data_IF_613061543450
#
_entry.id   IF_613061543450
#
_cell.length_a   1.000
_cell.length_b   1.000
_cell.length_c   1.000
_cell.angle_alpha   90.00
_cell.angle_beta   90.00
_cell.angle_gamma   90.00
#
_symmetry.space_group_name_H-M   'P 1'
#
loop_
_entity.id
_entity.type
_entity.pdbx_description
1 polymer ?
#
# COMPACT_ATOMS: atom_id res chain seq x y z
N UNK A 1 9.13 11.21 2.12
CA UNK A 1 10.57 11.36 2.18
C UNK A 1 11.54 10.55 1.58
N UNK A 2 11.04 9.34 1.04
CA UNK A 2 12.08 8.39 0.37
C UNK A 2 11.56 8.48 -1.29
N UNK A 3 10.85 9.43 -1.80
CA UNK A 3 10.48 9.65 -3.16
C UNK A 3 11.29 11.47 -3.92
N UNK A 4 11.18 11.91 -2.41
CA UNK A 4 12.26 12.92 -2.34
C UNK A 4 13.67 13.03 -3.16
N UNK A 5 14.47 12.05 -2.29
CA UNK A 5 15.51 11.33 -2.66
C UNK A 5 15.52 10.42 -3.72
N UNK A 6 14.27 9.97 -4.75
CA UNK A 6 14.80 9.51 -6.12
C UNK A 6 14.97 10.77 -7.10
N UNK A 7 14.41 12.16 -7.16
CA UNK A 7 13.89 12.93 -7.57
C UNK A 7 15.51 14.22 -7.40
N UNK A 8 15.66 14.11 -6.24
CA UNK A 8 16.71 15.23 -6.04
C UNK A 8 16.45 16.35 -5.67
N UNK A 9 15.25 16.36 -4.92
CA UNK A 9 14.34 17.59 -5.22
C UNK A 9 14.33 17.77 -3.13
N UNK A 10 14.64 18.79 -2.89
CA UNK A 10 14.72 19.80 -1.73
C UNK A 10 13.50 20.72 -1.21
N UNK A 11 12.35 19.68 -1.78
CA UNK A 11 11.14 20.98 -1.87
C UNK A 11 10.64 21.17 -0.11
N UNK A 12 11.07 20.01 0.34
CA UNK A 12 9.75 19.56 1.28
C UNK A 12 11.09 20.05 2.74
N UNK A 13 11.17 21.21 3.55
CA UNK A 13 11.82 21.73 4.27
C UNK A 13 10.90 21.91 5.72
N UNK A 14 9.48 21.24 5.36
CA UNK A 14 8.57 21.16 6.84
C UNK A 14 7.11 20.79 6.36
N UNK A 15 7.29 19.39 7.61
CA UNK A 15 6.07 18.78 7.64
C UNK A 15 4.45 20.11 7.68
N UNK A 16 4.67 20.86 8.66
CA UNK A 16 3.70 21.73 8.19
C UNK A 16 2.99 22.83 7.02
N UNK A 17 4.23 22.68 6.44
CA UNK A 17 3.56 23.76 5.20
C UNK A 17 2.99 22.44 4.73
N UNK A 18 3.05 21.34 4.10
CA UNK A 18 2.28 20.77 3.57
C UNK A 18 1.13 20.57 3.99
N UNK A 19 0.99 20.20 5.28
CA UNK A 19 -0.49 19.84 5.77
C UNK A 19 -1.31 21.70 5.72
N UNK A 20 -0.61 22.67 5.45
CA UNK A 20 -1.31 23.56 5.48
C UNK A 20 -1.52 24.11 4.36
N UNK A 21 -1.10 23.75 3.12
CA UNK A 21 -1.06 23.56 1.61
C UNK A 21 -2.32 22.66 1.37
N UNK A 22 -2.38 21.65 1.43
CA UNK A 22 -3.57 20.17 1.55
C UNK A 22 -4.62 21.06 1.84
N UNK A 23 -4.60 21.45 3.37
CA UNK A 23 -5.80 22.01 3.84
C UNK A 23 -6.91 23.08 2.93
N UNK A 24 -5.56 23.76 2.28
CA UNK A 24 -5.89 24.95 1.36
C UNK A 24 -6.74 24.20 0.03
N UNK A 25 -6.24 23.60 -0.44
CA UNK A 25 -6.11 23.42 -1.85
C UNK A 25 -7.16 21.73 -1.91
N UNK A 26 -6.75 21.14 -1.14
CA UNK A 26 -8.23 19.86 -1.21
C UNK A 26 -8.96 19.78 -0.64
N UNK A 27 -9.17 20.32 1.14
CA UNK A 27 -9.86 20.24 2.24
C UNK A 27 -9.65 19.02 3.18
N UNK A 28 -10.52 18.62 3.52
CA UNK A 28 -10.05 17.54 4.86
C UNK A 28 -10.39 15.89 3.83
N UNK A 29 -11.24 15.81 2.75
CA UNK A 29 -11.09 15.06 2.28
C UNK A 29 -9.92 14.49 1.42
N UNK A 30 -9.35 15.34 1.37
CA UNK A 30 -7.85 15.09 0.81
C UNK A 30 -6.76 14.41 1.74
N UNK A 31 -6.82 14.50 2.65
CA UNK A 31 -6.34 13.80 3.79
C UNK A 31 -6.68 12.47 4.19
N UNK A 32 -8.34 12.31 3.46
CA UNK A 32 -9.15 11.21 4.04
C UNK A 32 -8.32 10.41 3.01
N UNK A 33 -8.15 10.50 1.78
CA UNK A 33 -8.09 9.92 0.31
C UNK A 33 -6.74 8.75 0.76
N UNK A 34 -5.71 9.31 1.34
CA UNK A 34 -4.57 8.19 1.03
C UNK A 34 -4.87 7.28 2.63
N UNK A 35 -5.74 7.77 3.67
CA UNK A 35 -5.65 7.34 5.28
C UNK A 35 -6.57 5.94 4.93
N UNK A 36 -7.87 6.24 4.43
CA UNK A 36 -8.56 5.28 4.11
C UNK A 36 -8.31 3.99 3.54
N UNK A 37 -7.93 3.84 1.86
CA UNK A 37 -7.08 2.73 1.36
C UNK A 37 -5.83 1.69 2.75
N UNK A 38 -5.30 2.77 3.45
CA UNK A 38 -4.06 2.04 4.03
C UNK A 38 -5.05 1.66 5.28
N UNK A 39 -6.31 2.22 6.17
CA UNK A 39 -6.67 1.09 6.99
C UNK A 39 -7.57 0.25 6.59
N UNK A 40 -8.00 0.02 5.23
CA UNK A 40 -8.76 -1.31 4.95
C UNK A 40 -7.69 -2.10 4.62
N UNK A 41 -6.28 -1.61 4.12
CA UNK A 41 -5.51 -2.24 3.42
C UNK A 41 -5.38 -3.02 5.00
N UNK A 42 -4.33 -2.70 5.82
CA UNK A 42 -4.15 -2.95 7.30
C UNK A 42 -5.27 -4.04 8.40
N UNK A 43 -6.47 -3.39 7.90
CA UNK A 43 -7.75 -4.76 8.46
C UNK A 43 -7.61 -5.80 7.33
N UNK A 44 -8.03 -5.63 6.34
CA UNK A 44 -7.71 -7.07 5.52
C UNK A 44 -6.33 -7.86 5.86
N UNK A 45 -5.59 -7.31 5.89
CA UNK A 45 -4.17 -7.93 6.05
C UNK A 45 -4.45 -8.81 7.08
N UNK A 46 -4.79 -7.91 8.18
CA UNK A 46 -4.87 -9.05 9.57
C UNK A 46 -6.17 -10.13 9.51
N UNK A 47 -7.05 -9.53 9.08
CA UNK A 47 -8.08 -10.45 8.95
C UNK A 47 -7.71 -11.94 8.32
N UNK A 48 -6.65 -11.43 6.74
CA UNK A 48 -5.92 -13.02 6.28
C UNK A 48 -5.38 -13.54 6.98
N UNK A 49 -4.04 -13.06 7.77
CA UNK A 49 -3.33 -13.38 8.76
C UNK A 49 -3.94 -14.32 9.24
N UNK A 50 -4.84 -13.76 10.60
CA UNK A 50 -5.88 -14.43 11.61
C UNK A 50 -6.54 -15.06 10.88
N UNK A 51 -7.25 -15.51 9.68
CA UNK A 51 -7.97 -16.90 9.03
C UNK A 51 -6.57 -17.46 8.85
N UNK A 52 -5.38 -17.35 8.35
CA UNK A 52 -4.63 -18.28 7.57
C UNK A 52 -4.33 -19.14 9.11
N UNK A 53 -3.98 -18.18 9.81
CA UNK A 53 -3.60 -19.11 10.86
C UNK A 53 -4.24 -19.88 11.43
N UNK A 54 -5.76 -19.51 11.71
CA UNK A 54 -6.70 -20.22 12.29
C UNK A 54 -6.91 -21.64 11.31
N UNK A 55 -7.29 -21.48 10.09
CA UNK A 55 -7.10 -23.03 9.47
C UNK A 55 -5.85 -23.49 9.39
N UNK A 56 -4.48 -22.92 8.98
CA UNK A 56 -3.53 -24.06 8.92
C UNK A 56 -3.10 -24.59 10.55
N UNK A 57 -3.72 -24.07 11.58
CA UNK A 57 -3.79 -24.44 12.91
C UNK A 57 -4.85 -25.50 13.55
N UNK A 58 -6.03 -25.43 12.51
CA UNK A 58 -6.90 -26.50 12.53
C UNK A 58 -6.64 -27.49 11.67
N UNK A 59 -6.18 -27.11 10.97
CA UNK A 59 -6.52 -28.63 9.36
C UNK A 59 -5.38 -29.23 9.40
N UNK A 60 -4.13 -28.46 9.47
CA UNK A 60 -2.41 -28.96 8.95
C UNK A 60 -1.89 -29.87 10.83
N UNK A 61 -1.65 -28.80 11.23
CA UNK A 61 -1.12 -29.41 12.40
C UNK A 61 -1.80 -29.66 13.65
N UNK A 62 -1.68 -30.90 14.27
CA UNK A 62 -2.45 -31.55 15.57
C UNK A 62 -2.01 -30.25 16.63
N UNK A 63 -2.76 -30.79 17.74
CA UNK A 63 -2.61 -29.59 18.40
C UNK A 63 -1.27 -30.12 19.57
N UNK A 64 -0.65 -31.34 19.40
CA UNK A 64 0.75 -31.30 20.04
C UNK A 64 1.85 -30.83 19.38
N UNK A 65 2.12 -30.58 18.05
CA UNK A 65 3.07 -29.65 17.38
C UNK A 65 2.46 -28.06 17.17
N UNK A 66 0.92 -27.55 17.85
CA UNK A 66 1.04 -26.08 17.81
C UNK A 66 2.00 -25.63 18.94
N UNK A 67 2.36 -26.58 19.67
CA UNK A 67 3.17 -25.58 20.83
C UNK A 67 4.26 -25.44 20.66
N UNK A 68 5.00 -26.30 19.78
CA UNK A 68 6.36 -25.85 19.44
C UNK A 68 6.43 -24.27 18.91
N UNK A 69 7.31 -23.61 19.46
CA UNK A 69 7.97 -22.33 19.15
C UNK A 69 7.72 -22.08 17.72
N UNK A 70 9.08 -23.15 17.47
CA UNK A 70 9.22 -22.97 15.78
C UNK A 70 8.48 -22.73 14.55
N UNK A 71 7.90 -24.57 14.84
CA UNK A 71 6.38 -24.49 13.70
C UNK A 71 5.44 -23.18 14.00
N UNK A 72 5.07 -22.37 15.13
CA UNK A 72 4.53 -21.45 14.94
C UNK A 72 5.48 -20.44 14.30
N UNK A 73 6.01 -19.97 14.07
CA UNK A 73 7.07 -18.59 13.90
C UNK A 73 6.96 -18.89 12.40
N UNK A 74 7.46 -20.25 11.90
CA UNK A 74 7.76 -20.67 10.34
C UNK A 74 5.84 -20.24 9.58
N UNK A 75 4.96 -20.65 10.50
CA UNK A 75 3.43 -20.94 10.04
C UNK A 75 3.43 -19.93 9.87
N UNK A 76 3.39 -18.68 10.70
CA UNK A 76 3.18 -17.30 11.13
C UNK A 76 3.73 -16.46 9.84
N UNK A 77 5.42 -16.98 9.19
CA UNK A 77 5.87 -15.62 8.77
C UNK A 77 5.55 -16.14 7.01
N UNK A 78 5.16 -17.33 6.90
CA UNK A 78 4.72 -17.84 5.81
C UNK A 78 3.29 -17.45 5.23
N UNK A 79 2.00 -17.56 6.18
CA UNK A 79 1.00 -16.90 6.02
C UNK A 79 1.15 -15.51 5.64
N UNK A 80 1.92 -14.59 6.61
CA UNK A 80 1.63 -12.96 6.69
C UNK A 80 2.85 -13.22 5.26
N UNK A 81 3.38 -13.65 4.45
CA UNK A 81 3.85 -13.15 3.43
C UNK A 81 3.05 -13.44 2.40
N UNK A 82 2.29 -14.63 2.36
CA UNK A 82 0.97 -14.37 1.28
C UNK A 82 0.01 -13.53 1.71
N UNK A 83 -0.41 -13.03 2.60
CA UNK A 83 -1.29 -12.29 3.20
C UNK A 83 -0.52 -11.14 2.53
N UNK A 84 0.61 -10.36 2.59
CA UNK A 84 1.12 -9.21 1.96
C UNK A 84 1.31 -9.31 1.03
N UNK A 85 1.34 -10.25 -0.65
CA UNK A 85 0.69 -10.59 -1.69
C UNK A 85 -0.39 -10.24 -1.85
N UNK A 86 -1.30 -10.17 -1.20
CA UNK A 86 -2.85 -10.51 -1.69
C UNK A 86 -3.13 -8.73 -0.94
N UNK A 87 -2.38 -7.97 -0.10
CA UNK A 87 -2.70 -7.06 0.09
C UNK A 87 -1.77 -5.55 -0.30
N UNK A 88 -0.93 -6.22 -1.11
CA UNK A 88 0.51 -5.38 -2.01
C UNK A 88 -0.60 -3.82 -3.06
N UNK A 89 -1.69 -4.32 -3.54
CA UNK A 89 -2.83 -3.51 -4.14
C UNK A 89 -3.02 -2.36 -3.44
N UNK A 90 -3.55 -2.67 -2.28
CA UNK A 90 -3.82 -1.41 -0.78
C UNK A 90 -2.95 -0.41 -0.78
N UNK A 91 -1.44 -1.07 -0.43
CA UNK A 91 -0.54 -0.41 -0.24
C UNK A 91 -0.13 0.37 -1.22
N UNK A 92 -0.20 0.14 -2.39
CA UNK A 92 0.29 0.84 -3.35
C UNK A 92 -0.98 1.65 -3.70
N UNK A 93 -2.42 1.53 -3.54
CA UNK A 93 -2.85 3.07 -3.60
C UNK A 93 -2.95 3.80 -3.15
N UNK A 94 -2.46 3.17 -1.70
CA UNK A 94 -2.17 4.38 -0.55
C UNK A 94 -0.74 4.87 -1.17
N UNK A 95 0.10 4.63 -1.40
CA UNK A 95 1.60 5.39 -1.99
C UNK A 95 1.19 6.20 -3.01
N UNK A 96 0.23 5.64 -3.99
CA UNK A 96 0.60 6.71 -4.76
C UNK A 96 -0.53 7.79 -4.71
N UNK A 97 -1.40 7.57 -3.53
CA UNK A 97 -2.55 8.75 -2.92
C UNK A 97 -1.85 9.65 -1.89
N UNK A 98 -0.63 9.07 -1.41
CA UNK A 98 -0.07 10.09 -0.45
C UNK A 98 1.12 11.26 -1.19
N UNK A 99 1.22 10.57 -3.23
CA UNK A 99 2.26 11.73 -3.39
C UNK A 99 1.10 11.97 -4.51
N UNK A 100 -0.06 12.17 -4.75
CA UNK A 100 -1.24 12.95 -5.27
C UNK A 100 -0.75 14.43 -5.02
N UNK A 101 -0.94 15.21 -6.35
CA UNK A 101 -0.91 16.68 -5.96
C UNK A 101 0.54 17.16 -5.16
N UNK A 102 1.16 16.64 -5.09
CA UNK A 102 2.87 16.82 -4.36
C UNK A 102 3.22 18.05 -5.54
N UNK A 103 4.23 18.26 -4.88
CA UNK A 103 5.30 19.46 -5.54
C UNK A 103 6.31 18.10 -6.37
N UNK A 104 6.45 17.32 -6.45
CA UNK A 104 7.27 16.09 -6.86
C UNK A 104 6.58 16.01 -8.32
N UNK A 105 7.41 15.68 -9.44
CA UNK A 105 7.48 15.36 -10.19
C UNK A 105 6.49 14.24 -11.02
N UNK A 106 6.82 13.26 -9.55
CA UNK A 106 6.37 12.16 -9.67
C UNK A 106 4.64 12.50 -9.35
N UNK A 107 4.52 12.88 -8.95
CA UNK A 107 2.71 13.43 -8.45
C UNK A 107 2.07 13.76 -9.46
N UNK A 108 2.96 14.47 -10.47
CA UNK A 108 2.31 15.43 -11.12
C UNK A 108 2.14 15.28 -12.88
N UNK A 109 1.23 15.28 -13.51
CA UNK A 109 1.39 15.15 -14.63
C UNK A 109 2.75 15.93 -15.52
N UNK A 110 3.10 14.91 -16.59
CA UNK A 110 2.30 14.09 -17.63
C UNK A 110 2.77 12.71 -16.98
N UNK A 111 3.87 12.28 -15.71
CA UNK A 111 3.70 11.04 -15.29
C UNK A 111 2.87 10.69 -14.63
N UNK A 112 1.88 10.65 -13.79
CA UNK A 112 0.99 10.60 -13.11
C UNK A 112 -0.60 11.51 -13.22
N UNK A 113 -1.44 11.12 -13.34
CA UNK A 113 -2.66 11.93 -13.51
C UNK A 113 -3.13 12.34 -12.35
N UNK A 114 -3.89 13.48 -11.77
CA UNK A 114 -4.28 13.79 -10.02
C UNK A 114 -5.62 13.21 -10.09
N UNK A 115 -5.33 12.22 -8.95
CA UNK A 115 -6.81 11.76 -8.65
C UNK A 115 -7.45 12.27 -7.62
N UNK A 116 -8.91 12.45 -7.17
CA UNK A 116 -9.78 12.96 -6.24
C UNK A 116 -10.16 11.97 -4.96
N UNK A 117 -10.23 10.85 -5.57
CA UNK A 117 -10.43 9.87 -4.79
C UNK A 117 -9.38 8.41 -4.59
N UNK A 118 -8.89 7.18 -3.74
CA UNK A 118 -8.67 6.59 -3.80
C UNK A 118 -9.33 5.33 -4.82
N UNK A 119 -10.73 5.85 -4.97
CA UNK A 119 -11.24 4.37 -5.59
C UNK A 119 -10.96 4.88 -6.93
N UNK A 120 -10.77 5.97 -7.75
CA UNK A 120 -10.88 6.38 -8.80
C UNK A 120 -9.28 5.74 -9.29
N UNK A 121 -8.21 5.63 -7.95
CA UNK A 121 -6.86 5.29 -8.61
C UNK A 121 -6.83 3.87 -8.71
N UNK A 122 -7.31 3.22 -8.12
CA UNK A 122 -7.65 1.77 -7.93
C UNK A 122 -8.51 1.21 -9.52
N UNK A 123 -9.31 1.84 -10.01
CA UNK A 123 -10.05 1.89 -11.07
C UNK A 123 -9.18 1.92 -12.49
N UNK A 124 -8.55 3.29 -12.17
CA UNK A 124 -7.66 3.47 -13.65
C UNK A 124 -6.25 2.22 -13.22
N UNK A 125 -5.65 2.06 -12.23
CA UNK A 125 -4.65 1.00 -12.28
C UNK A 125 -5.34 -0.52 -12.69
N UNK A 126 -6.03 -0.41 -12.04
CA UNK A 126 -7.14 -2.07 -12.95
C UNK A 126 -7.35 -2.01 -14.04
N UNK A 127 -7.55 -0.66 -14.84
CA UNK A 127 -8.02 -0.86 -16.22
C UNK A 127 -6.20 -0.93 -16.79
N UNK A 128 -5.21 -0.09 -16.07
CA UNK A 128 -3.81 -0.22 -17.05
C UNK A 128 -3.13 -1.46 -16.61
N UNK A 129 -3.73 -2.09 -15.95
CA UNK A 129 -3.13 -3.47 -15.12
C UNK A 129 -2.28 -3.69 -14.36
N UNK A 130 -2.18 -2.18 -13.51
CA UNK A 130 -0.64 -2.39 -12.95
C UNK A 130 -0.74 -2.48 -11.72
N UNK A 131 -1.32 -3.00 -11.11
CA UNK A 131 -2.25 -3.33 -9.67
C UNK A 131 -1.09 -4.17 -8.87
N UNK A 132 -0.28 -4.69 -9.45
CA UNK A 132 0.63 -5.65 -8.81
C UNK A 132 2.46 -4.59 -9.57
N UNK A 133 2.11 -3.16 -10.14
CA UNK A 133 3.50 -2.39 -10.52
C UNK A 133 4.41 -2.37 -8.76
N UNK A 134 5.56 -3.35 -9.40
CA UNK A 134 6.83 -2.96 -8.04
C UNK A 134 6.72 -4.04 -7.23
N UNK A 135 5.68 -5.28 -7.25
CA UNK A 135 5.55 -6.57 -6.76
C UNK A 135 6.45 -7.21 -6.64
N UNK A 136 7.49 -7.23 -7.64
CA UNK A 136 9.13 -8.06 -7.95
C UNK A 136 9.91 -6.88 -8.64
N UNK A 137 11.01 -7.27 -7.99
CA UNK A 137 12.61 -6.66 -8.44
C UNK A 137 12.94 -6.67 -9.88
N UNK A 138 12.71 -7.33 -10.91
CA UNK A 138 12.89 -8.07 -12.18
C UNK A 138 11.69 -7.74 -13.04
N UNK A 139 10.32 -7.55 -12.70
CA UNK A 139 8.95 -7.33 -14.04
C UNK A 139 8.42 -6.09 -14.32
N UNK A 140 9.17 -5.30 -14.55
CA UNK A 140 8.94 -3.93 -14.84
C UNK A 140 7.90 -4.16 -16.01
N UNK A 141 6.19 -4.43 -15.17
CA UNK A 141 4.84 -3.75 -16.31
C UNK A 141 5.31 -2.19 -16.71
N UNK A 142 5.48 -2.29 -18.26
CA UNK A 142 5.61 -1.10 -18.72
C UNK A 142 3.89 -1.01 -19.81
N UNK A 143 3.16 -0.36 -19.35
CA UNK A 143 2.32 -0.21 -19.78
C UNK A 143 2.86 0.73 -21.20
N UNK A 144 2.72 0.21 -22.66
CA UNK A 144 2.67 0.72 -23.69
C UNK A 144 1.43 1.42 -24.23
#
# INVERSE_FOLDING_TARGET
MMVQFVGRETEYRSLFSSFKEIYKEEGILGFFSGIVPHLLGELFLLWLCKSMNFCVQKYIISEEYSQIPEVRSYTHSISQYIASIVTYPFTLVTNIMAINDSKLVAGNPPLTPIYHSWTDCWIDLGKKGLRSRGSTLFRRNVSI
#
